data_IF_822950102018
#
_entry.id   IF_822950102018
#
_cell.length_a   1.000
_cell.length_b   1.000
_cell.length_c   1.000
_cell.angle_alpha   90.00
_cell.angle_beta   90.00
_cell.angle_gamma   90.00
#
_symmetry.space_group_name_H-M   'P 1'
#
loop_
_entity.id
_entity.type
_entity.pdbx_description
1 polymer ?
#
# COMPACT_ATOMS: atom_id res chain seq x y z
N UNK A 1 -27.34 6.98 -50.62
CA UNK A 1 -26.81 7.89 -50.23
C UNK A 1 -26.90 8.19 -48.43
N UNK A 2 -27.03 6.96 -47.56
CA UNK A 2 -26.93 6.52 -46.74
C UNK A 2 -25.84 6.56 -45.49
N UNK A 3 -24.94 5.83 -46.24
CA UNK A 3 -23.49 5.85 -45.31
C UNK A 3 -22.14 6.66 -44.88
N UNK A 4 -22.68 8.15 -45.58
CA UNK A 4 -21.74 9.32 -44.85
C UNK A 4 -23.08 9.86 -43.50
N UNK A 5 -23.96 9.80 -43.34
CA UNK A 5 -24.52 10.26 -41.77
C UNK A 5 -24.60 9.22 -40.96
N UNK A 6 -24.78 8.05 -41.32
CA UNK A 6 -24.02 6.88 -40.16
C UNK A 6 -22.56 6.87 -39.56
N UNK A 7 -21.99 7.57 -40.41
CA UNK A 7 -20.14 7.55 -39.88
C UNK A 7 -19.99 8.59 -39.12
N UNK A 8 -20.69 9.78 -39.45
CA UNK A 8 -20.85 11.38 -38.62
C UNK A 8 -21.21 10.86 -37.31
N UNK A 9 -21.97 9.84 -37.36
CA UNK A 9 -23.15 9.44 -35.80
C UNK A 9 -22.04 8.39 -35.09
N UNK A 10 -21.34 7.70 -35.17
CA UNK A 10 -20.49 6.61 -35.30
C UNK A 10 -18.60 7.82 -34.50
N UNK A 11 -18.98 8.73 -34.99
CA UNK A 11 -17.61 9.29 -34.74
C UNK A 11 -18.15 10.28 -33.76
N UNK A 12 -19.43 10.80 -33.54
CA UNK A 12 -19.72 11.70 -32.51
C UNK A 12 -19.75 11.14 -31.22
N UNK A 13 -20.04 9.66 -31.40
CA UNK A 13 -20.32 9.11 -30.32
C UNK A 13 -19.11 8.82 -29.68
N UNK A 14 -18.24 7.91 -30.27
CA UNK A 14 -16.47 7.95 -30.02
C UNK A 14 -16.26 8.93 -29.34
N UNK A 15 -16.62 10.24 -29.77
CA UNK A 15 -15.70 11.61 -29.16
C UNK A 15 -16.29 11.57 -28.10
N UNK A 16 -18.35 11.33 -27.62
CA UNK A 16 -18.04 11.98 -26.24
C UNK A 16 -17.61 10.74 -25.30
N UNK A 17 -17.74 9.40 -25.69
CA UNK A 17 -17.09 8.06 -25.25
C UNK A 17 -15.80 8.63 -24.45
N UNK A 18 -14.75 8.93 -25.66
CA UNK A 18 -13.56 9.21 -25.30
C UNK A 18 -13.74 10.45 -24.07
N UNK A 19 -14.50 11.11 -24.78
CA UNK A 19 -13.97 12.47 -23.61
C UNK A 19 -14.68 12.16 -22.65
N UNK A 20 -15.83 11.00 -22.27
CA UNK A 20 -16.79 10.89 -20.96
C UNK A 20 -15.01 10.10 -20.13
N UNK A 21 -14.22 9.43 -20.60
CA UNK A 21 -13.31 8.38 -20.16
C UNK A 21 -12.13 9.30 -19.94
N UNK A 22 -11.84 10.65 -20.77
CA UNK A 22 -10.70 11.56 -20.05
C UNK A 22 -11.04 12.36 -19.15
N UNK A 23 -13.00 12.77 -18.70
CA UNK A 23 -13.27 13.20 -17.69
C UNK A 23 -13.03 12.30 -16.67
N UNK A 24 -13.42 11.08 -16.21
CA UNK A 24 -13.29 9.63 -15.52
C UNK A 24 -11.89 9.97 -14.81
N UNK A 25 -11.16 9.80 -16.19
CA UNK A 25 -9.05 9.46 -15.89
C UNK A 25 -8.84 10.96 -15.16
N UNK A 26 -9.47 12.10 -15.13
CA UNK A 26 -9.24 13.12 -14.35
C UNK A 26 -9.74 13.61 -12.80
N UNK A 27 -10.99 12.55 -13.15
CA UNK A 27 -11.09 12.46 -11.42
C UNK A 27 -11.04 10.95 -10.84
N UNK A 28 -10.42 10.11 -11.39
CA UNK A 28 -9.60 9.35 -10.82
C UNK A 28 -7.94 9.29 -10.06
N UNK A 29 -8.04 10.76 -10.42
CA UNK A 29 -5.97 10.92 -9.69
C UNK A 29 -6.57 12.51 -8.96
N UNK A 30 -7.54 11.53 -8.25
CA UNK A 30 -7.73 12.66 -7.04
C UNK A 30 -6.87 12.02 -5.78
N UNK A 31 -5.28 12.64 -6.06
CA UNK A 31 -4.11 12.09 -4.98
C UNK A 31 -4.96 12.63 -3.75
N UNK A 32 -4.86 11.50 -3.52
CA UNK A 32 -5.52 11.80 -2.07
C UNK A 32 -4.13 12.66 -1.60
N UNK A 33 -4.94 13.91 -0.77
CA UNK A 33 -3.84 14.86 -0.13
C UNK A 33 -3.84 14.38 1.14
N UNK A 34 -2.11 13.46 1.64
CA UNK A 34 -2.01 13.25 2.87
C UNK A 34 -1.89 14.70 3.45
N UNK A 35 -3.05 14.87 4.76
CA UNK A 35 -3.30 16.27 5.21
C UNK A 35 -2.11 16.36 6.26
N UNK A 36 -0.98 16.19 6.03
CA UNK A 36 -0.06 16.39 7.07
C UNK A 36 0.02 17.51 8.30
N UNK A 37 -0.88 16.76 9.09
CA UNK A 37 -1.41 17.43 10.42
C UNK A 37 -0.12 17.75 11.16
N UNK A 38 0.66 18.66 10.72
CA UNK A 38 1.83 19.45 11.95
C UNK A 38 1.17 20.17 13.10
N UNK A 39 0.68 19.17 14.08
CA UNK A 39 0.70 19.66 15.44
C UNK A 39 1.68 18.94 16.18
N UNK A 40 2.06 20.71 16.76
CA UNK A 40 3.17 20.38 17.55
C UNK A 40 2.76 20.70 18.58
N UNK A 41 2.98 19.27 19.05
CA UNK A 41 2.97 18.70 20.67
C UNK A 41 3.53 17.88 21.00
N UNK A 42 4.38 17.92 22.02
CA UNK A 42 5.92 17.56 22.91
C UNK A 42 5.07 15.78 23.63
N UNK A 43 4.71 14.47 22.93
CA UNK A 43 4.19 14.01 23.70
C UNK A 43 5.44 12.70 22.86
N UNK A 44 5.81 12.10 23.75
CA UNK A 44 6.14 10.37 24.25
C UNK A 44 5.84 10.07 22.77
N UNK A 45 7.31 9.79 21.78
CA UNK A 45 7.30 8.97 20.72
C UNK A 45 6.14 8.32 19.94
N UNK A 46 5.00 9.32 19.38
CA UNK A 46 4.03 9.25 18.17
C UNK A 46 4.55 8.42 17.51
N UNK A 47 4.48 6.95 16.99
CA UNK A 47 4.62 6.66 16.21
C UNK A 47 4.10 7.45 14.85
N UNK A 48 4.95 7.41 13.57
CA UNK A 48 4.24 8.22 12.48
C UNK A 48 3.46 6.78 11.47
N UNK A 49 1.58 6.92 12.35
CA UNK A 49 1.43 5.92 11.46
C UNK A 49 0.86 6.70 10.43
N UNK A 50 0.59 5.89 9.40
CA UNK A 50 0.54 6.41 7.85
C UNK A 50 -0.65 4.81 7.30
N UNK A 51 -1.55 5.69 6.89
CA UNK A 51 -2.89 5.75 6.27
C UNK A 51 -2.56 5.90 4.75
N UNK A 52 -2.80 3.79 4.07
CA UNK A 52 -2.52 3.72 2.53
C UNK A 52 -3.78 2.83 2.02
N UNK A 53 -4.53 3.67 1.40
CA UNK A 53 -5.71 2.59 0.46
C UNK A 53 -4.77 2.20 -0.90
N UNK A 54 -5.63 1.31 -1.34
CA UNK A 54 -5.46 0.46 -2.51
C UNK A 54 -6.42 -0.81 -3.14
N UNK A 55 -5.71 -1.28 -4.07
CA UNK A 55 -6.21 -2.33 -4.75
C UNK A 55 -5.66 -3.66 -3.69
N UNK A 56 -6.53 -4.80 -3.51
CA UNK A 56 -6.16 -5.90 -2.78
C UNK A 56 -6.30 -7.12 -3.52
N UNK A 57 -5.91 -7.72 -4.14
CA UNK A 57 -6.06 -8.48 -5.10
C UNK A 57 -6.97 -8.08 -6.39
N UNK A 58 -7.11 -9.46 -6.86
CA UNK A 58 -8.46 -8.90 -8.30
C UNK A 58 -9.79 -8.33 -7.92
N UNK A 59 -10.04 -8.23 -6.53
CA UNK A 59 -11.60 -7.92 -6.40
C UNK A 59 -11.46 -7.13 -5.10
N UNK A 60 -10.77 -7.11 -4.34
CA UNK A 60 -10.19 -6.03 -3.09
C UNK A 60 -10.05 -4.54 -3.14
N UNK A 61 -10.78 -3.74 -2.34
CA UNK A 61 -9.75 -2.54 -2.04
C UNK A 61 -9.56 -2.58 -0.61
N UNK A 62 -8.63 -1.95 -0.04
CA UNK A 62 -8.24 -2.25 1.27
C UNK A 62 -7.43 -1.02 1.61
N UNK A 63 -7.30 -1.17 2.83
CA UNK A 63 -6.99 0.38 3.71
C UNK A 63 -5.37 -0.35 4.62
N UNK A 64 -4.46 0.25 4.46
CA UNK A 64 -3.13 -0.11 4.83
C UNK A 64 -2.83 0.62 5.91
N UNK A 65 -2.67 0.27 7.04
CA UNK A 65 -1.82 1.04 8.43
C UNK A 65 -0.65 0.62 8.60
N UNK A 66 0.19 1.77 8.47
CA UNK A 66 1.86 1.41 8.17
C UNK A 66 2.32 2.07 10.30
N UNK A 67 2.24 1.97 11.14
CA UNK A 67 3.21 2.00 11.86
C UNK A 67 4.23 1.66 11.83
N UNK A 68 5.55 2.85 11.40
CA UNK A 68 7.18 3.51 11.00
C UNK A 68 7.49 3.56 12.60
N UNK A 69 7.46 3.49 13.66
CA UNK A 69 7.90 3.87 14.32
C UNK A 69 7.82 2.40 15.77
N UNK A 70 6.96 1.22 15.44
CA UNK A 70 6.80 0.20 16.08
C UNK A 70 6.88 -1.39 15.01
N UNK A 71 7.00 -0.48 13.99
CA UNK A 71 7.35 -1.27 12.56
C UNK A 71 6.40 -2.57 12.46
N UNK A 72 5.05 -2.08 12.40
CA UNK A 72 3.88 -2.67 12.18
C UNK A 72 3.17 -2.57 11.16
N UNK A 73 2.43 -3.39 10.25
CA UNK A 73 1.43 -3.55 8.90
C UNK A 73 0.30 -3.71 9.53
N UNK A 74 -0.61 -3.05 9.42
CA UNK A 74 -1.71 -3.75 9.24
C UNK A 74 -3.01 -3.78 8.05
N UNK A 75 -3.50 -4.46 7.71
CA UNK A 75 -4.22 -4.45 6.34
C UNK A 75 -5.92 -5.27 6.30
N UNK A 76 -6.27 -4.09 5.92
CA UNK A 76 -8.08 -3.63 6.20
C UNK A 76 -8.31 -4.36 4.93
N UNK A 77 -9.70 -4.90 4.39
CA UNK A 77 -10.60 -4.62 3.15
C UNK A 77 -11.74 -3.92 3.47
N UNK A 78 -12.22 -3.62 2.43
CA UNK A 78 -13.17 -2.54 2.60
C UNK A 78 -14.29 -3.68 1.95
N UNK A 79 -15.20 -3.69 3.15
CA UNK A 79 -16.99 -4.56 2.79
C UNK A 79 -17.29 -3.58 2.72
N UNK A 80 -18.43 -3.04 1.76
CA UNK A 80 -19.41 -2.50 2.14
C UNK A 80 -19.35 -0.83 2.58
N UNK A 81 -19.73 -1.14 3.95
CA UNK A 81 -19.30 0.11 4.68
C UNK A 81 -18.44 -0.15 5.84
N UNK A 82 -17.81 -1.17 5.91
CA UNK A 82 -17.05 -1.89 7.24
C UNK A 82 -15.84 -2.62 6.85
N UNK A 83 -14.43 -2.19 7.67
CA UNK A 83 -13.10 -2.65 7.43
C UNK A 83 -13.43 -3.86 8.11
N UNK A 84 -13.14 -5.12 7.26
CA UNK A 84 -12.76 -5.85 7.67
C UNK A 84 -11.24 -6.34 8.08
N UNK A 85 -10.51 -6.60 9.11
CA UNK A 85 -9.41 -7.03 9.41
C UNK A 85 -8.83 -8.34 9.22
N UNK A 86 -7.95 -7.87 7.88
CA UNK A 86 -7.49 -9.85 7.10
C UNK A 86 -5.78 -9.84 7.81
N UNK A 87 -5.25 -8.50 8.48
CA UNK A 87 -3.86 -9.67 8.77
C UNK A 87 -2.73 -7.63 9.27
N UNK A 88 -2.28 -8.57 9.98
CA UNK A 88 -1.45 -7.46 10.93
C UNK A 88 0.14 -8.49 11.13
N UNK A 89 1.12 -7.21 10.91
CA UNK A 89 2.62 -8.38 11.18
C UNK A 89 3.68 -7.16 11.35
N UNK A 90 4.58 -7.49 12.24
CA UNK A 90 5.41 -6.43 12.65
C UNK A 90 7.02 -7.25 11.36
N UNK A 91 7.53 -5.70 10.64
CA UNK A 91 8.48 -5.88 9.78
C UNK A 91 9.62 -5.55 10.15
N UNK A 92 9.84 -5.44 11.38
CA UNK A 92 11.43 -5.33 12.08
C UNK A 92 12.33 -5.66 11.61
N UNK A 93 12.23 -7.10 11.03
CA UNK A 93 13.11 -7.81 10.44
C UNK A 93 13.34 -8.52 8.90
N UNK A 94 12.04 -8.04 8.47
CA UNK A 94 11.84 -7.91 7.12
C UNK A 94 12.78 -7.97 6.06
N UNK A 95 13.49 -6.43 6.42
CA UNK A 95 14.76 -6.42 5.35
C UNK A 95 16.20 -6.30 6.15
N UNK A 96 16.11 -7.05 6.67
CA UNK A 96 17.41 -7.69 7.72
C UNK A 96 17.75 -8.88 6.82
N UNK A 97 16.89 -9.58 5.83
CA UNK A 97 17.37 -11.47 5.59
C UNK A 97 17.85 -10.95 3.71
N UNK A 98 19.23 -11.22 3.61
CA UNK A 98 20.14 -10.91 2.32
C UNK A 98 19.22 -12.04 1.23
N UNK A 99 18.29 -13.13 1.55
CA UNK A 99 17.69 -14.31 0.99
C UNK A 99 15.81 -13.93 0.45
N UNK A 100 16.33 -13.59 -0.97
CA UNK A 100 14.72 -12.83 -1.37
C UNK A 100 13.94 -14.03 -1.60
N UNK A 101 12.49 -13.78 -1.13
CA UNK A 101 11.59 -14.65 -1.99
C UNK A 101 10.94 -15.57 -1.24
N UNK A 102 11.56 -15.63 -0.21
CA UNK A 102 11.33 -16.91 1.11
C UNK A 102 9.92 -17.23 1.73
N UNK A 103 9.12 -17.86 1.49
CA UNK A 103 8.24 -18.64 2.43
C UNK A 103 8.25 -18.95 3.70
N UNK A 104 9.31 -18.26 4.12
CA UNK A 104 9.17 -18.29 5.76
C UNK A 104 8.48 -17.52 6.89
N UNK A 105 8.32 -17.88 7.95
CA UNK A 105 7.54 -17.59 8.62
C UNK A 105 7.81 -16.60 9.46
N UNK A 106 7.22 -15.67 10.52
CA UNK A 106 7.99 -14.23 10.94
C UNK A 106 8.84 -14.72 11.89
N UNK A 107 8.24 -15.87 12.84
CA UNK A 107 9.26 -16.19 13.76
C UNK A 107 10.50 -16.19 13.25
N UNK A 108 10.74 -17.07 12.09
CA UNK A 108 12.03 -17.88 11.47
C UNK A 108 12.99 -16.82 10.96
N UNK A 109 12.28 -15.18 10.55
CA UNK A 109 12.82 -14.50 10.37
C UNK A 109 13.68 -13.71 11.07
N UNK A 110 12.95 -13.81 12.04
CA UNK A 110 13.86 -13.59 13.60
C UNK A 110 14.51 -13.90 13.60
N UNK A 111 14.48 -15.52 14.09
CA UNK A 111 15.84 -16.42 14.47
C UNK A 111 16.76 -16.01 13.58
N UNK A 112 16.57 -16.14 12.22
CA UNK A 112 17.52 -15.59 11.27
C UNK A 112 18.46 -14.70 11.33
N UNK A 113 17.92 -13.45 10.97
CA UNK A 113 18.62 -12.21 11.55
C UNK A 113 19.09 -12.11 13.13
N UNK A 114 18.60 -12.53 13.92
CA UNK A 114 19.59 -12.63 15.25
C UNK A 114 20.54 -13.65 15.29
N UNK A 115 20.65 -14.92 14.38
CA UNK A 115 21.68 -15.74 13.89
C UNK A 115 22.73 -14.69 13.53
N UNK A 116 22.03 -14.54 12.25
CA UNK A 116 23.27 -13.60 11.49
C UNK A 116 24.01 -12.00 12.33
N UNK A 117 23.72 -11.36 13.19
CA UNK A 117 24.09 -10.73 13.81
C UNK A 117 24.87 -11.11 15.47
N UNK A 118 24.54 -12.74 15.58
CA UNK A 118 25.67 -12.77 16.28
C UNK A 118 26.70 -13.29 15.69
N UNK A 119 27.02 -13.54 14.60
CA UNK A 119 28.03 -14.35 13.64
C UNK A 119 28.35 -13.60 13.19
N UNK A 120 28.51 -11.91 12.93
CA UNK A 120 28.64 -10.79 12.97
C UNK A 120 29.87 -10.00 13.79
N UNK A 121 29.26 -10.69 14.88
CA UNK A 121 30.19 -10.20 16.23
C UNK A 121 31.48 -11.31 16.60
N UNK A 122 32.31 -11.95 16.05
CA UNK A 122 33.32 -12.45 16.15
C UNK A 122 34.76 -11.91 16.88
N UNK A 123 34.33 -11.03 17.57
CA UNK A 123 36.11 -10.49 18.20
C UNK A 123 35.88 -9.20 19.28
N UNK A 124 35.37 -8.72 19.58
CA UNK A 124 35.41 -7.82 21.00
C UNK A 124 35.47 -8.51 22.42
N UNK A 125 36.29 -9.13 22.46
CA UNK A 125 36.80 -10.30 23.74
C UNK A 125 37.78 -10.98 23.44
N UNK A 126 38.92 -10.02 23.11
CA UNK A 126 39.74 -10.45 24.27
C UNK A 126 41.12 -9.42 23.64
#
# INVERSE_FOLDING_TARGET
MHSASARWLVVVLLAMAAGGLLVELGRGINSAQAQETSASQETKAVGRIQAVTGPLGREGFGLYLIDTGNKTIAVYQYQGKNLRWLASRNFTYDMRIEDYNTQISPREVKRLSQQAESLERPGDQQ
#
